data_IF_875596379237
#
_entry.id   IF_875596379237
#
_cell.length_a   1.000
_cell.length_b   1.000
_cell.length_c   1.000
_cell.angle_alpha   90.00
_cell.angle_beta   90.00
_cell.angle_gamma   90.00
#
_symmetry.space_group_name_H-M   'P 1'
#
loop_
_entity.id
_entity.type
_entity.pdbx_description
1 polymer ?
#
# COMPACT_ATOMS: atom_id res chain seq x y z
N UNK A 1 17.99 -29.68 -36.20
CA UNK A 1 17.19 -30.57 -35.02
C UNK A 1 17.61 -29.58 -33.84
N UNK A 2 19.22 -29.44 -33.44
CA UNK A 2 19.52 -28.61 -32.25
C UNK A 2 19.46 -27.07 -32.13
N UNK A 3 19.08 -26.46 -33.34
CA UNK A 3 18.87 -24.96 -33.77
C UNK A 3 17.65 -24.62 -32.77
N UNK A 4 16.60 -25.79 -33.04
CA UNK A 4 14.79 -25.36 -32.69
C UNK A 4 14.99 -25.61 -31.29
N UNK A 5 15.66 -26.25 -30.47
CA UNK A 5 14.92 -26.51 -29.07
C UNK A 5 16.21 -25.58 -28.23
N UNK A 6 17.24 -25.10 -28.43
CA UNK A 6 17.58 -23.93 -28.41
C UNK A 6 17.11 -22.35 -28.46
N UNK A 7 16.30 -22.54 -29.29
CA UNK A 7 15.72 -21.50 -29.43
C UNK A 7 14.44 -21.44 -28.53
N UNK A 8 13.66 -22.42 -28.14
CA UNK A 8 12.62 -22.74 -27.53
C UNK A 8 13.16 -22.25 -26.45
N UNK A 9 13.99 -23.06 -25.82
CA UNK A 9 14.38 -23.08 -24.38
C UNK A 9 15.27 -21.18 -23.59
N UNK A 10 15.79 -20.55 -24.97
CA UNK A 10 15.25 -19.39 -24.71
C UNK A 10 14.56 -19.09 -24.62
N UNK A 11 13.61 -19.10 -25.42
CA UNK A 11 12.05 -17.99 -25.81
C UNK A 11 11.52 -18.37 -24.09
N UNK A 12 11.60 -19.29 -23.87
CA UNK A 12 11.29 -19.81 -22.57
C UNK A 12 11.44 -18.82 -21.61
N UNK A 13 13.14 -18.96 -21.00
CA UNK A 13 14.10 -18.59 -20.17
C UNK A 13 13.11 -17.16 -20.26
N UNK A 14 13.33 -16.40 -21.24
CA UNK A 14 12.98 -14.64 -22.17
C UNK A 14 11.84 -14.72 -21.36
N UNK A 15 10.35 -15.71 -21.23
CA UNK A 15 9.01 -15.62 -20.84
C UNK A 15 9.21 -15.32 -19.10
N UNK A 16 9.58 -16.03 -18.74
CA UNK A 16 10.08 -16.36 -17.06
C UNK A 16 10.28 -14.88 -16.94
N UNK A 17 11.83 -14.46 -17.24
CA UNK A 17 12.39 -13.71 -16.94
C UNK A 17 10.89 -11.88 -17.03
N UNK A 18 10.60 -11.77 -18.04
CA UNK A 18 9.50 -11.29 -18.03
C UNK A 18 8.35 -11.04 -17.49
N UNK A 19 8.34 -12.33 -17.07
CA UNK A 19 7.20 -12.39 -15.73
C UNK A 19 7.46 -11.76 -14.27
N UNK A 20 8.62 -12.25 -13.73
CA UNK A 20 9.41 -12.11 -12.76
C UNK A 20 9.90 -10.33 -12.79
N UNK A 21 9.70 -9.57 -13.80
CA UNK A 21 10.17 -8.66 -14.01
C UNK A 21 8.05 -7.38 -13.87
N UNK A 22 7.75 -8.43 -14.38
CA UNK A 22 6.21 -7.66 -14.35
C UNK A 22 5.95 -7.19 -12.69
N UNK A 23 5.66 -8.62 -12.05
CA UNK A 23 5.63 -8.45 -10.88
C UNK A 23 6.02 -7.88 -9.68
N UNK A 24 7.71 -7.70 -10.08
CA UNK A 24 8.47 -7.04 -9.39
C UNK A 24 7.90 -5.36 -9.74
N UNK A 25 7.44 -5.12 -10.70
CA UNK A 25 6.93 -3.59 -11.51
C UNK A 25 5.85 -3.51 -10.72
N UNK A 26 5.15 -4.11 -10.61
CA UNK A 26 3.60 -3.77 -10.02
C UNK A 26 3.78 -3.85 -8.51
N UNK A 27 4.58 -4.59 -7.79
CA UNK A 27 4.67 -5.00 -6.18
C UNK A 27 5.23 -3.08 -5.93
N UNK A 28 6.40 -3.13 -6.52
CA UNK A 28 7.16 -1.34 -6.41
C UNK A 28 6.04 -0.35 -7.02
N UNK A 29 5.50 -0.41 -7.53
CA UNK A 29 4.13 0.43 -8.27
C UNK A 29 3.24 0.69 -6.73
N UNK A 30 3.20 -0.33 -6.44
CA UNK A 30 1.66 -0.79 -5.26
C UNK A 30 2.75 -0.04 -3.82
N UNK A 31 3.97 -0.46 -3.87
CA UNK A 31 4.68 0.09 -2.64
C UNK A 31 4.78 1.71 -2.55
N UNK A 32 5.21 2.15 -3.62
CA UNK A 32 5.33 3.45 -4.18
C UNK A 32 4.12 4.45 -3.61
N UNK A 33 2.93 3.76 -4.19
CA UNK A 33 1.44 4.67 -3.50
C UNK A 33 1.61 4.70 -1.79
N UNK A 34 2.11 3.41 -1.12
CA UNK A 34 1.17 3.59 0.06
C UNK A 34 2.07 4.16 0.82
N UNK A 35 3.48 3.91 0.61
CA UNK A 35 4.70 4.94 1.73
C UNK A 35 4.36 6.37 1.94
N UNK A 36 3.84 7.25 0.66
CA UNK A 36 3.84 8.80 0.99
C UNK A 36 2.19 8.30 1.77
N UNK A 37 1.86 7.37 1.46
CA UNK A 37 0.45 7.65 2.05
C UNK A 37 0.21 7.20 3.20
N UNK A 38 1.06 6.28 3.82
CA UNK A 38 1.04 6.20 5.32
C UNK A 38 2.14 7.43 5.94
N UNK A 39 2.72 7.72 5.71
CA UNK A 39 3.84 9.31 6.04
C UNK A 39 2.59 10.45 6.41
N UNK A 40 1.89 10.93 5.18
CA UNK A 40 0.83 12.05 5.33
C UNK A 40 -0.08 11.58 6.33
N UNK A 41 -0.46 10.14 6.54
CA UNK A 41 -1.70 9.98 7.13
C UNK A 41 -1.22 10.16 8.58
N UNK A 42 0.11 9.75 9.16
CA UNK A 42 0.76 9.81 10.82
C UNK A 42 1.58 11.79 11.10
N UNK A 43 2.01 11.96 9.53
CA UNK A 43 1.96 13.36 10.15
C UNK A 43 0.61 14.64 10.27
N UNK A 44 -0.47 14.03 9.74
CA UNK A 44 -1.76 14.88 9.85
C UNK A 44 -2.25 14.38 11.53
N UNK A 45 -1.87 13.19 11.57
CA UNK A 45 -2.21 12.94 13.04
C UNK A 45 -1.54 13.46 14.18
N UNK A 46 -0.01 13.77 14.16
CA UNK A 46 0.31 14.47 14.62
C UNK A 46 0.42 15.77 14.65
N UNK A 47 0.08 17.08 13.83
CA UNK A 47 -0.71 17.56 13.84
C UNK A 47 -1.34 18.01 14.36
N UNK A 48 -2.82 16.85 14.17
CA UNK A 48 -4.06 17.13 15.14
C UNK A 48 -3.98 17.18 16.60
N UNK A 49 -2.44 16.30 16.85
CA UNK A 49 -2.31 16.22 18.60
C UNK A 49 -1.47 17.57 19.16
N UNK A 50 -0.82 17.95 18.34
CA UNK A 50 -0.30 18.96 18.38
C UNK A 50 -1.06 20.17 18.75
N UNK A 51 -2.09 20.49 17.30
CA UNK A 51 -2.93 21.26 17.96
C UNK A 51 -4.19 21.11 18.88
N UNK A 52 -4.56 19.86 19.45
CA UNK A 52 -4.84 19.42 20.77
C UNK A 52 -4.43 19.98 22.22
N UNK A 53 -3.08 19.75 21.71
CA UNK A 53 -1.95 20.50 23.15
C UNK A 53 -1.80 21.49 23.17
N UNK A 54 -2.37 22.40 22.33
CA UNK A 54 -2.75 23.76 22.63
C UNK A 54 -3.79 24.22 22.80
N UNK A 55 -3.42 25.51 23.27
CA UNK A 55 -4.67 26.41 24.08
C UNK A 55 -5.54 26.94 23.19
N UNK A 56 -6.20 26.03 22.51
CA UNK A 56 -7.14 26.84 20.89
C UNK A 56 -8.43 26.80 21.48
N UNK A 57 -8.85 26.72 22.97
CA UNK A 57 -10.24 27.05 23.54
C UNK A 57 -9.46 28.79 24.09
N UNK A 58 -8.88 29.02 23.81
CA UNK A 58 -8.73 30.46 23.95
C UNK A 58 -8.64 31.49 23.25
N UNK A 59 -8.63 31.04 21.78
CA UNK A 59 -8.62 31.12 20.58
C UNK A 59 -10.35 31.80 20.05
N UNK A 60 -10.19 32.83 19.46
CA UNK A 60 -11.52 33.12 18.70
C UNK A 60 -12.83 32.19 18.02
N UNK A 61 -13.84 32.45 18.63
CA UNK A 61 -15.01 31.53 18.04
C UNK A 61 -14.89 30.56 16.32
N UNK A 62 -14.31 31.60 15.84
CA UNK A 62 -13.79 31.29 14.55
C UNK A 62 -12.99 30.23 14.37
N UNK A 63 -11.36 30.50 14.35
CA UNK A 63 -10.51 29.72 14.75
C UNK A 63 -10.57 28.24 15.82
N UNK A 64 -11.42 28.23 16.80
CA UNK A 64 -11.56 27.06 17.51
C UNK A 64 -12.39 26.47 16.31
N UNK A 65 -13.72 26.93 15.67
CA UNK A 65 -14.52 25.82 14.51
C UNK A 65 -13.19 25.38 13.73
N UNK A 66 -12.79 25.99 13.15
CA UNK A 66 -12.00 25.58 12.22
C UNK A 66 -10.63 24.73 12.68
N UNK A 67 -10.65 24.40 13.98
CA UNK A 67 -9.03 23.92 14.42
C UNK A 67 -9.87 22.65 14.63
N UNK A 68 -11.21 22.19 15.20
CA UNK A 68 -12.09 21.46 15.46
C UNK A 68 -12.45 20.53 13.86
N UNK A 69 -12.70 20.95 12.85
CA UNK A 69 -13.29 20.80 11.45
C UNK A 69 -11.98 19.81 11.05
N UNK A 70 -10.72 20.76 11.22
CA UNK A 70 -9.03 20.19 10.63
C UNK A 70 -9.14 19.24 11.73
N UNK A 71 -9.19 19.20 13.13
CA UNK A 71 -9.01 17.56 13.99
C UNK A 71 -10.04 16.59 13.49
N UNK A 72 -11.12 16.84 13.24
CA UNK A 72 -12.21 15.57 12.72
C UNK A 72 -12.19 14.73 11.28
N UNK A 73 -11.46 16.08 10.62
CA UNK A 73 -10.87 15.97 8.74
C UNK A 73 -9.79 14.85 9.25
N UNK A 74 -8.75 15.21 9.94
CA UNK A 74 -6.94 14.38 9.96
C UNK A 74 -7.89 13.18 10.38
N UNK A 75 -8.96 12.96 11.39
CA UNK A 75 -9.46 11.49 11.91
C UNK A 75 -10.14 10.82 10.51
N UNK A 76 -10.39 11.74 10.06
CA UNK A 76 -11.43 11.10 8.54
C UNK A 76 -10.41 10.53 7.54
N UNK A 77 -9.02 11.50 7.13
CA UNK A 77 -8.43 11.40 6.29
C UNK A 77 -7.56 10.05 6.76
N UNK A 78 -7.01 9.38 7.85
CA UNK A 78 -6.46 8.52 8.10
C UNK A 78 -6.85 6.80 7.41
N UNK A 79 -8.25 7.07 7.05
CA UNK A 79 -9.07 6.21 6.46
C UNK A 79 -9.10 5.78 5.28
N UNK A 80 -8.02 6.72 4.36
CA UNK A 80 -7.80 6.53 2.81
C UNK A 80 -8.37 5.17 2.58
N UNK A 81 -9.65 4.55 2.48
CA UNK A 81 -10.03 3.90 1.87
C UNK A 81 -10.55 3.82 1.01
N UNK A 82 -9.30 2.40 -0.03
CA UNK A 82 -9.62 2.86 -1.27
C UNK A 82 -10.76 1.60 -1.55
N UNK A 83 -11.48 2.26 -2.09
CA UNK A 83 -12.93 1.87 -2.82
C UNK A 83 -13.66 1.20 -2.15
N UNK A 84 -14.19 1.47 -0.57
CA UNK A 84 -14.67 0.99 0.05
C UNK A 84 -14.01 -0.82 1.11
N UNK A 85 -13.12 -1.19 1.16
CA UNK A 85 -12.61 -2.54 0.97
C UNK A 85 -11.29 -2.73 1.21
N UNK A 86 -10.60 -1.63 1.13
CA UNK A 86 -9.12 -1.81 1.71
C UNK A 86 -8.52 -0.23 2.20
N UNK A 87 -7.56 -0.24 3.59
CA UNK A 87 -7.20 0.84 3.49
C UNK A 87 -5.64 0.91 3.25
N UNK A 88 -5.57 1.82 2.74
CA UNK A 88 -4.18 2.14 1.53
C UNK A 88 -3.08 2.29 2.95
N UNK A 89 -2.66 1.52 3.61
CA UNK A 89 -1.81 1.20 4.40
C UNK A 89 -0.80 0.45 3.75
N UNK A 90 0.71 0.78 4.83
CA UNK A 90 1.77 -0.40 4.53
C UNK A 90 1.39 -1.91 5.28
N UNK A 91 0.52 -1.74 6.35
CA UNK A 91 -0.29 -3.31 6.57
C UNK A 91 -1.57 -4.06 5.51
N UNK A 92 -1.70 -3.47 5.02
CA UNK A 92 -2.58 -3.98 3.83
C UNK A 92 -1.68 -4.47 2.71
N UNK A 93 -1.06 -3.31 2.24
CA UNK A 93 0.03 -3.95 1.14
C UNK A 93 1.00 -5.20 2.13
N UNK A 94 1.25 -5.23 2.86
CA UNK A 94 2.19 -6.41 3.71
C UNK A 94 0.62 -7.74 3.42
N UNK A 95 -0.35 -7.47 4.37
CA UNK A 95 -1.53 -8.07 4.53
C UNK A 95 -1.90 -8.79 2.43
N UNK A 96 -2.01 -8.12 1.49
CA UNK A 96 -1.57 -8.84 0.05
C UNK A 96 -0.49 -9.48 -0.44
N UNK A 97 0.40 -9.20 -0.05
CA UNK A 97 1.66 -9.73 -0.49
C UNK A 97 1.57 -11.31 0.34
N UNK A 98 1.39 -11.58 1.57
CA UNK A 98 1.41 -12.10 2.65
C UNK A 98 0.48 -13.73 2.17
N UNK A 99 -0.53 -13.00 1.56
CA UNK A 99 -1.69 -13.38 1.13
C UNK A 99 -1.42 -14.54 -0.21
N UNK A 100 -1.04 -13.60 -1.15
CA UNK A 100 -0.29 -14.14 -2.33
C UNK A 100 0.57 -15.21 -2.14
N UNK A 101 1.56 -14.85 -1.56
CA UNK A 101 2.71 -16.14 -1.12
C UNK A 101 2.16 -17.44 -0.47
N UNK A 102 1.19 -16.76 0.55
CA UNK A 102 0.25 -18.10 0.73
C UNK A 102 -0.52 -18.92 0.03
N UNK A 103 -1.22 -18.42 -0.88
CA UNK A 103 -1.61 -19.08 -2.32
C UNK A 103 -1.00 -19.45 -2.78
N UNK A 104 0.53 -18.96 -3.32
CA UNK A 104 1.48 -19.77 -3.98
C UNK A 104 1.94 -20.88 -3.15
N UNK A 105 2.04 -20.93 -2.33
CA UNK A 105 2.50 -21.53 -1.38
C UNK A 105 1.33 -23.11 -1.42
N UNK A 106 0.24 -23.04 -1.10
CA UNK A 106 -0.95 -23.95 -0.78
C UNK A 106 -1.03 -24.49 -2.50
N UNK A 107 -1.26 -23.42 -3.73
CA UNK A 107 -0.70 -24.16 -5.08
C UNK A 107 0.33 -25.53 -5.22
N UNK A 108 1.60 -24.65 -4.86
CA UNK A 108 2.84 -26.08 -5.21
C UNK A 108 2.45 -27.17 -4.25
N UNK A 109 2.05 -27.21 -3.02
CA UNK A 109 1.93 -28.24 -2.28
C UNK A 109 0.70 -29.40 -3.00
N UNK A 110 -0.19 -28.71 -3.24
CA UNK A 110 -1.44 -29.16 -4.28
C UNK A 110 -0.74 -30.19 -5.41
N UNK A 111 0.09 -29.07 -5.92
CA UNK A 111 0.90 -29.55 -7.38
C UNK A 111 2.07 -31.13 -6.98
N UNK A 112 2.53 -30.95 -5.94
CA UNK A 112 3.20 -32.11 -5.78
C UNK A 112 2.76 -32.89 -4.76
N UNK A 113 1.36 -33.29 -4.81
CA UNK A 113 0.91 -34.53 -5.10
C UNK A 113 0.68 -35.31 -6.12
#
# INVERSE_FOLDING_TARGET
MYSNTAAIAKSDAATYAANIIGITFLVSQFALYTFPAEQVATEFLDISNAIYSSKWYENDKVTQKLVLFVMMKSQQCLYFTGAGLVDINAGAFEAVVRKSFSFGAIVKNLLQI
#
